data_IF_817482800870
#
_entry.id   IF_817482800870
#
_cell.length_a   1.000
_cell.length_b   1.000
_cell.length_c   1.000
_cell.angle_alpha   90.00
_cell.angle_beta   90.00
_cell.angle_gamma   90.00
#
_symmetry.space_group_name_H-M   'P 1'
#
loop_
_entity.id
_entity.type
_entity.pdbx_description
1 polymer ?
#
# COMPACT_ATOMS: atom_id res chain seq x y z
N UNK A 1 26.07 -60.58 56.05
CA UNK A 1 25.07 -61.67 55.88
C UNK A 1 23.99 -60.79 55.54
N UNK A 2 23.38 -59.79 54.81
CA UNK A 2 21.99 -59.54 54.44
C UNK A 2 21.47 -60.17 53.15
N UNK A 3 20.55 -60.77 52.61
CA UNK A 3 19.77 -60.96 51.17
C UNK A 3 19.29 -60.15 51.22
N UNK A 4 18.67 -59.96 49.63
CA UNK A 4 17.78 -59.72 49.36
C UNK A 4 17.89 -59.95 47.55
N UNK A 5 17.50 -60.98 46.61
CA UNK A 5 17.40 -60.84 45.16
C UNK A 5 16.13 -60.20 44.64
N UNK A 6 16.12 -59.82 43.34
CA UNK A 6 14.62 -59.69 42.53
C UNK A 6 15.05 -58.79 41.75
N UNK A 7 15.53 -58.66 40.04
CA UNK A 7 14.37 -58.89 39.08
C UNK A 7 13.90 -57.71 38.47
N UNK A 8 13.99 -57.29 37.86
CA UNK A 8 13.20 -56.41 36.53
C UNK A 8 13.68 -55.86 35.21
N UNK A 9 13.65 -56.83 34.10
CA UNK A 9 12.76 -56.68 33.09
C UNK A 9 13.90 -55.60 31.96
N UNK A 10 14.29 -55.94 30.91
CA UNK A 10 14.40 -54.76 29.85
C UNK A 10 13.14 -54.94 29.41
N UNK A 11 12.73 -53.77 28.97
CA UNK A 11 11.83 -53.54 27.56
C UNK A 11 12.24 -52.14 26.94
N UNK A 12 13.32 -52.54 25.65
CA UNK A 12 13.32 -51.80 24.27
C UNK A 12 12.05 -51.49 24.01
N UNK A 13 11.51 -50.17 24.32
CA UNK A 13 10.20 -49.34 23.59
C UNK A 13 10.94 -48.28 22.88
N UNK A 14 11.18 -48.88 21.58
CA UNK A 14 11.27 -48.31 20.47
C UNK A 14 9.77 -47.40 19.89
N UNK A 15 9.79 -46.28 20.69
CA UNK A 15 8.44 -46.09 19.64
C UNK A 15 9.23 -44.54 19.10
N UNK A 16 9.00 -44.86 18.14
CA UNK A 16 9.43 -44.34 16.73
C UNK A 16 8.04 -43.46 16.75
N UNK A 17 8.06 -41.91 17.43
CA UNK A 17 7.20 -40.46 16.84
C UNK A 17 8.03 -40.57 15.82
N UNK A 18 7.18 -40.52 14.69
CA UNK A 18 7.54 -39.78 13.25
C UNK A 18 6.64 -38.81 13.65
N UNK A 19 7.54 -37.82 13.23
CA UNK A 19 7.01 -36.37 13.50
C UNK A 19 6.88 -36.02 11.70
N UNK A 20 5.35 -36.66 11.97
CA UNK A 20 4.27 -36.42 10.32
C UNK A 20 4.81 -34.91 9.96
N UNK A 21 5.36 -34.64 8.88
CA UNK A 21 5.59 -33.38 8.24
C UNK A 21 4.09 -32.84 8.46
N UNK A 22 4.51 -31.36 9.33
CA UNK A 22 3.35 -30.52 9.86
C UNK A 22 3.33 -30.00 7.88
N UNK A 23 2.17 -30.04 6.74
CA UNK A 23 1.82 -29.85 5.68
C UNK A 23 1.68 -28.24 6.13
N UNK A 24 2.85 -27.53 5.74
CA UNK A 24 2.33 -25.88 5.52
C UNK A 24 1.33 -25.55 4.83
N UNK A 25 0.13 -26.06 6.07
CA UNK A 25 -1.21 -24.76 5.29
C UNK A 25 -0.90 -23.81 5.14
N UNK A 26 -0.92 -22.87 4.45
CA UNK A 26 -1.16 -21.18 4.34
C UNK A 26 -2.01 -21.09 5.70
N UNK A 27 -1.41 -20.27 6.63
CA UNK A 27 -2.25 -19.58 7.32
C UNK A 27 -3.44 -18.87 6.82
N UNK A 28 -4.39 -18.51 8.08
CA UNK A 28 -5.86 -18.32 6.73
C UNK A 28 -5.18 -16.54 6.12
N UNK A 29 -5.35 -16.56 5.09
CA UNK A 29 -4.89 -15.80 4.34
C UNK A 29 -6.01 -14.06 4.86
N UNK A 30 -4.99 -13.33 5.48
CA UNK A 30 -6.14 -12.07 5.95
C UNK A 30 -6.78 -11.55 5.24
N UNK A 31 -7.98 -11.37 5.28
CA UNK A 31 -8.61 -10.62 3.90
C UNK A 31 -8.18 -9.54 3.46
N UNK A 32 -7.83 -9.55 2.62
CA UNK A 32 -7.41 -8.40 1.80
C UNK A 32 -8.38 -6.86 1.50
N UNK A 33 -8.36 -6.17 2.10
CA UNK A 33 -8.93 -4.85 1.72
C UNK A 33 -9.21 -4.10 0.50
N UNK A 34 -7.80 -4.68 -0.02
CA UNK A 34 -7.45 -3.55 -1.12
C UNK A 34 -8.39 -3.48 -2.26
N UNK A 35 -9.70 -3.86 -2.21
CA UNK A 35 -10.94 -3.54 -2.93
C UNK A 35 -12.00 -2.80 -2.14
N UNK A 36 -11.74 -2.23 -1.21
CA UNK A 36 -12.56 -1.55 -0.01
C UNK A 36 -11.31 -0.35 0.23
N UNK A 37 -10.70 0.56 -0.64
CA UNK A 37 -10.67 1.96 -0.34
C UNK A 37 -11.55 2.48 -0.76
N UNK A 38 -11.78 4.20 0.66
CA UNK A 38 -12.69 4.36 0.99
C UNK A 38 -12.54 6.21 0.15
N UNK A 39 -12.85 7.08 0.11
CA UNK A 39 -12.83 8.19 0.16
C UNK A 39 -11.96 9.42 0.97
N UNK A 40 -10.94 8.85 1.19
CA UNK A 40 -9.95 9.69 2.58
C UNK A 40 -8.88 10.61 2.02
N UNK A 41 -8.65 10.77 0.84
CA UNK A 41 -7.63 11.92 0.53
C UNK A 41 -8.04 12.91 0.45
N UNK A 42 -7.64 13.72 1.11
CA UNK A 42 -7.45 15.10 1.08
C UNK A 42 -7.28 16.11 0.34
N UNK A 43 -8.19 16.70 -0.79
CA UNK A 43 -7.29 17.37 -2.10
C UNK A 43 -7.57 19.21 -1.63
N UNK A 44 -6.62 19.28 -1.55
CA UNK A 44 -6.42 21.15 -1.33
C UNK A 44 -6.79 21.80 -2.68
N UNK A 45 -7.35 22.15 -2.88
CA UNK A 45 -8.11 23.15 -3.98
C UNK A 45 -7.94 24.73 -3.89
N UNK A 46 -8.27 24.78 -2.71
CA UNK A 46 -8.33 26.46 -2.78
C UNK A 46 -7.08 26.88 -2.84
N UNK A 47 -6.46 27.78 -3.33
CA UNK A 47 -5.18 29.48 -2.95
C UNK A 47 -5.20 30.10 -1.78
N UNK A 48 -5.18 29.14 -0.75
CA UNK A 48 -5.00 29.30 0.72
C UNK A 48 -3.59 29.97 0.71
N UNK A 49 -3.13 31.33 0.97
CA UNK A 49 -2.14 31.60 1.47
C UNK A 49 -1.13 32.15 0.57
N UNK A 50 -1.43 32.34 -0.44
CA UNK A 50 -0.87 32.62 -2.04
C UNK A 50 -0.38 31.49 -2.69
N UNK A 51 -0.72 30.40 -2.46
CA UNK A 51 0.08 29.14 -3.14
C UNK A 51 -0.92 28.60 -4.51
N UNK A 52 -0.27 28.69 -5.72
CA UNK A 52 -0.97 28.40 -6.78
C UNK A 52 -1.35 27.13 -6.64
N UNK A 53 -2.40 26.67 -5.96
CA UNK A 53 -2.64 25.21 -6.13
C UNK A 53 -4.11 25.37 -6.93
N UNK A 54 -4.40 24.31 -8.03
CA UNK A 54 -5.29 23.89 -8.69
C UNK A 54 -6.61 23.36 -8.09
N UNK A 55 -7.32 22.91 -8.48
CA UNK A 55 -8.27 21.74 -8.13
C UNK A 55 -8.21 20.54 -8.90
N UNK A 56 -8.26 19.47 -8.14
CA UNK A 56 -8.02 17.99 -8.93
C UNK A 56 -9.15 17.88 -10.03
N UNK A 57 -9.07 18.06 -11.32
CA UNK A 57 -9.73 18.18 -12.31
C UNK A 57 -10.08 16.40 -12.37
N UNK A 58 -9.36 14.99 -12.70
CA UNK A 58 -9.34 14.11 -12.65
C UNK A 58 -9.15 13.12 -11.47
N UNK A 59 -10.00 12.65 -10.96
CA UNK A 59 -9.84 11.69 -9.82
C UNK A 59 -10.98 10.14 -10.41
N UNK A 60 -10.57 9.53 -10.88
CA UNK A 60 -11.10 7.96 -11.44
C UNK A 60 -10.64 6.69 -10.94
N UNK A 61 -11.79 5.85 -10.30
CA UNK A 61 -11.59 4.81 -9.56
C UNK A 61 -11.72 3.59 -10.58
N UNK A 62 -11.15 2.81 -10.76
CA UNK A 62 -11.28 1.39 -11.38
C UNK A 62 -10.43 0.37 -10.70
N UNK A 63 -10.92 -0.73 -11.14
CA UNK A 63 -10.84 -2.59 -10.61
C UNK A 63 -9.65 -2.79 -11.46
N UNK A 64 -8.51 -3.33 -10.56
CA UNK A 64 -7.31 -3.53 -11.27
C UNK A 64 -7.62 -5.01 -11.44
N UNK A 65 -6.56 -5.79 -12.45
CA UNK A 65 -6.59 -7.51 -12.84
C UNK A 65 -6.87 -8.17 -11.63
N UNK A 66 -5.94 -7.59 -10.95
CA UNK A 66 -5.09 -8.72 -9.81
C UNK A 66 -6.70 -7.89 -8.50
N UNK A 67 -7.78 -7.52 -8.80
CA UNK A 67 -9.15 -7.33 -8.00
C UNK A 67 -8.81 -6.24 -6.97
N UNK A 68 -7.39 -5.48 -6.69
CA UNK A 68 -7.26 -4.19 -6.16
C UNK A 68 -7.93 -3.20 -6.82
N UNK A 69 -8.65 -2.42 -6.10
CA UNK A 69 -8.70 -0.70 -6.45
C UNK A 69 -7.58 -0.23 -6.98
N UNK A 70 -7.50 0.55 -7.96
CA UNK A 70 -6.43 1.48 -8.25
C UNK A 70 -7.34 2.71 -8.44
N UNK A 71 -7.22 4.27 -8.60
CA UNK A 71 -7.53 5.38 -8.24
C UNK A 71 -6.36 6.38 -9.36
N UNK A 72 -7.02 7.17 -10.27
CA UNK A 72 -5.77 7.96 -11.30
C UNK A 72 -5.97 9.47 -10.72
N UNK A 73 -5.37 10.27 -10.28
CA UNK A 73 -5.71 11.86 -9.69
C UNK A 73 -4.71 12.59 -10.51
N UNK A 74 -5.25 13.54 -11.08
CA UNK A 74 -4.54 14.55 -11.84
C UNK A 74 -5.36 16.13 -11.85
N UNK A 75 -4.46 16.66 -12.72
CA UNK A 75 -4.98 18.25 -12.76
C UNK A 75 -4.39 18.74 -14.30
N UNK A 76 -4.82 19.47 -15.54
CA UNK A 76 -4.31 19.97 -16.36
C UNK A 76 -3.90 21.44 -16.02
N UNK A 77 -2.23 21.39 -16.26
CA UNK A 77 -1.84 23.12 -16.16
C UNK A 77 -2.80 24.66 -16.83
N UNK A 78 -2.00 25.19 -16.13
CA UNK A 78 -2.78 26.43 -16.86
C UNK A 78 -2.39 26.84 -18.08
N UNK A 79 -2.97 27.78 -18.65
CA UNK A 79 -2.10 28.82 -20.33
C UNK A 79 -0.27 28.73 -19.77
N UNK A 80 0.32 28.63 -20.85
CA UNK A 80 1.71 28.96 -20.43
C UNK A 80 2.20 28.47 -19.48
N UNK A 81 1.91 27.24 -18.35
CA UNK A 81 2.19 26.98 -17.32
C UNK A 81 3.88 26.62 -17.05
N UNK A 82 4.63 27.09 -16.31
CA UNK A 82 6.19 26.49 -16.24
C UNK A 82 6.51 25.72 -15.18
N UNK A 83 5.52 25.39 -14.38
CA UNK A 83 5.53 24.04 -14.02
C UNK A 83 4.31 23.39 -13.47
N UNK A 84 4.06 22.33 -13.95
CA UNK A 84 3.19 21.43 -13.30
C UNK A 84 3.57 19.97 -12.55
N UNK A 85 2.83 20.08 -11.00
CA UNK A 85 2.95 18.65 -10.30
C UNK A 85 1.97 18.82 -9.44
N UNK A 86 1.74 17.05 -8.70
CA UNK A 86 1.13 17.15 -7.63
C UNK A 86 1.96 16.83 -6.74
N UNK A 87 1.55 17.33 -5.39
CA UNK A 87 1.93 17.60 -4.26
C UNK A 87 1.79 16.36 -2.96
N UNK A 88 2.09 15.11 -2.28
CA UNK A 88 1.60 14.49 -1.79
C UNK A 88 1.85 14.87 -0.59
N UNK A 89 0.95 14.21 0.37
CA UNK A 89 1.32 14.19 2.12
C UNK A 89 2.14 15.64 2.34
N UNK A 90 1.31 16.77 1.41
CA UNK A 90 2.17 18.26 2.24
C UNK A 90 3.91 18.13 1.94
N UNK A 91 3.98 17.57 0.75
CA UNK A 91 5.55 17.48 0.21
C UNK A 91 6.34 15.93 1.37
N UNK A 92 5.71 15.48 2.22
CA UNK A 92 6.23 14.81 2.93
C UNK A 92 6.34 12.95 1.79
N UNK A 93 5.67 12.74 1.35
CA UNK A 93 5.59 11.67 0.27
C UNK A 93 6.10 12.06 -1.27
N UNK A 94 6.65 13.52 -0.99
CA UNK A 94 7.35 14.36 -2.44
C UNK A 94 6.25 14.71 -3.63
N UNK A 95 6.79 14.70 -5.04
CA UNK A 95 5.79 15.09 -6.05
C UNK A 95 5.85 14.21 -7.28
N UNK A 96 4.60 13.64 -7.82
CA UNK A 96 4.66 13.92 -8.82
C UNK A 96 4.65 14.71 -9.83
N UNK A 97 5.69 14.47 -11.07
CA UNK A 97 5.83 15.47 -12.32
C UNK A 97 5.98 15.04 -13.36
N UNK A 98 6.00 15.69 -14.87
CA UNK A 98 6.00 14.86 -15.74
C UNK A 98 7.45 15.58 -16.54
N UNK A 99 8.54 15.33 -17.01
CA UNK A 99 9.34 16.30 -17.24
C UNK A 99 8.84 16.87 -18.81
N UNK A 100 9.25 18.37 -19.01
CA UNK A 100 9.04 19.00 -19.86
C UNK A 100 7.75 18.68 -20.46
N UNK A 101 6.32 18.41 -19.53
CA UNK A 101 5.03 18.39 -19.82
C UNK A 101 4.52 19.21 -19.02
N UNK A 102 3.78 19.98 -19.11
CA UNK A 102 2.82 21.26 -18.04
C UNK A 102 1.92 21.39 -18.78
N UNK A 103 1.03 20.42 -19.35
CA UNK A 103 -0.64 20.59 -19.92
C UNK A 103 -0.89 19.56 -18.72
N UNK A 104 -0.36 18.63 -18.88
CA UNK A 104 -0.88 17.50 -18.10
C UNK A 104 -0.25 17.00 -16.75
N UNK A 105 -0.16 16.31 -15.55
CA UNK A 105 -0.04 15.67 -14.80
C UNK A 105 -1.18 14.29 -13.88
N UNK A 106 -0.66 13.26 -14.17
CA UNK A 106 -2.02 12.14 -13.46
C UNK A 106 -1.10 11.40 -12.30
N UNK A 107 -1.23 10.83 -11.52
CA UNK A 107 -0.71 9.39 -11.13
C UNK A 107 -1.81 8.62 -10.65
N UNK A 108 -1.56 7.36 -10.78
CA UNK A 108 -2.17 6.27 -10.29
C UNK A 108 -1.72 6.27 -8.86
N UNK A 109 -2.36 5.69 -7.89
CA UNK A 109 -2.51 5.02 -6.85
C UNK A 109 -3.15 3.41 -6.66
N UNK A 110 -2.74 2.85 -5.63
CA UNK A 110 -2.86 1.78 -5.59
C UNK A 110 -3.73 1.39 -4.04
N UNK A 111 -4.85 0.73 -4.19
CA UNK A 111 -5.29 0.04 -2.73
C UNK A 111 -4.60 -0.78 -1.91
N UNK A 112 -4.12 -0.76 -1.09
CA UNK A 112 -3.35 -1.91 -0.39
C UNK A 112 -3.98 -2.75 0.15
N UNK A 113 -3.71 -3.51 1.29
CA UNK A 113 -4.10 -5.15 1.74
C UNK A 113 -4.33 -4.44 2.75
N UNK A 114 -4.28 -3.20 3.53
CA UNK A 114 -5.12 -2.83 4.61
C UNK A 114 -6.06 -1.58 4.14
N UNK A 115 -6.58 -1.46 2.94
CA UNK A 115 -7.66 -0.66 2.60
C UNK A 115 -7.10 0.75 2.63
N UNK A 116 -5.98 1.18 2.21
CA UNK A 116 -4.98 2.45 2.21
C UNK A 116 -4.67 2.92 0.40
N UNK A 117 -4.96 4.37 0.19
CA UNK A 117 -4.11 4.15 -1.00
C UNK A 117 -3.01 5.01 -1.11
N UNK A 118 -2.39 4.35 -1.65
CA UNK A 118 -0.56 3.93 -1.67
C UNK A 118 -0.15 4.44 -3.31
N UNK A 119 0.96 5.06 -2.99
CA UNK A 119 1.65 5.59 -3.92
C UNK A 119 3.01 4.69 -4.24
N UNK A 120 3.65 3.51 -5.49
CA UNK A 120 4.61 2.83 -5.22
C UNK A 120 6.34 4.12 -5.28
N UNK A 121 6.76 4.12 -4.67
CA UNK A 121 8.33 5.85 -4.32
C UNK A 121 9.51 4.55 -4.19
N UNK A 122 10.50 4.44 -5.35
CA UNK A 122 11.86 3.80 -4.54
C UNK A 122 11.43 2.17 -4.25
N UNK A 123 10.52 1.61 -4.70
CA UNK A 123 10.13 0.05 -3.69
C UNK A 123 9.57 -0.03 -2.98
N UNK A 124 9.11 1.28 -2.40
CA UNK A 124 8.10 0.92 -0.72
C UNK A 124 6.80 1.95 -1.49
N UNK A 125 5.67 1.25 -1.07
CA UNK A 125 4.05 1.48 -1.35
C UNK A 125 4.27 3.06 -0.07
N UNK A 126 4.06 3.91 -0.37
CA UNK A 126 3.68 5.22 0.48
C UNK A 126 2.01 5.34 0.69
N UNK A 127 1.29 5.21 1.97
CA UNK A 127 -0.25 5.68 1.94
C UNK A 127 0.15 6.95 1.90
N UNK A 128 -1.12 7.11 0.87
CA UNK A 128 -1.76 8.85 0.80
C UNK A 128 -2.81 9.29 1.47
N UNK A 129 -2.76 10.45 2.08
CA UNK A 129 -3.88 11.45 2.70
C UNK A 129 -4.29 12.47 2.22
N UNK A 130 -3.27 12.83 1.58
CA UNK A 130 -3.51 14.35 0.75
C UNK A 130 -3.07 14.74 -0.62
N UNK A 131 -2.93 15.77 -1.25
CA UNK A 131 -2.91 15.27 -2.41
C UNK A 131 -3.20 17.74 -2.81
N UNK A 132 -2.06 18.30 -3.46
CA UNK A 132 -2.63 19.06 -4.01
C UNK A 132 -1.97 19.57 -5.51
N UNK A 133 -2.26 20.01 -6.14
CA UNK A 133 -2.17 20.11 -7.64
C UNK A 133 -1.84 21.77 -7.71
N UNK A 134 -0.12 21.91 -8.08
CA UNK A 134 0.80 22.60 -8.19
C UNK A 134 0.84 23.21 -9.98
N UNK A 135 0.30 24.43 -10.61
CA UNK A 135 0.87 24.99 -11.46
C UNK A 135 0.49 26.38 -11.50
N UNK A 136 2.08 26.64 -12.30
CA UNK A 136 2.86 27.93 -12.32
C UNK A 136 3.10 28.44 -13.52
#
# INVERSE_FOLDING_TARGET
MFLAPALLLLLFSKTGFGCIATKNTPGPVAPTKCNQCGDNIRKHETPEDGVPRKAIERDERRQGADGCNRRVIGCDGVPNAQDLFLQWNLMEAGTTRVEGQFDRVDQELECDAQGRWTILREKEKIPITDVECMSV
#
